data_IF_193233252261
#
_entry.id   IF_193233252261
#
_cell.length_a   1.000
_cell.length_b   1.000
_cell.length_c   1.000
_cell.angle_alpha   90.00
_cell.angle_beta   90.00
_cell.angle_gamma   90.00
#
_symmetry.space_group_name_H-M   'P 1'
#
loop_
_entity.id
_entity.type
_entity.pdbx_description
1 polymer ?
#
# COMPACT_ATOMS: atom_id res chain seq x y z
N UNK A 1 -9.50 -10.82 12.71
CA UNK A 1 -8.06 -10.88 13.19
C UNK A 1 -6.99 -11.00 12.34
N UNK A 2 -5.89 -10.43 12.35
CA UNK A 2 -5.27 -10.59 11.19
C UNK A 2 -4.15 -11.38 11.70
N UNK A 3 -3.96 -12.15 10.54
CA UNK A 3 -2.88 -12.93 10.49
C UNK A 3 -1.37 -12.58 9.92
N UNK A 4 -0.37 -12.84 10.37
CA UNK A 4 0.96 -12.12 9.96
C UNK A 4 1.46 -12.96 9.17
N UNK A 5 0.91 -14.10 8.96
CA UNK A 5 1.44 -15.33 8.09
C UNK A 5 0.83 -15.43 6.59
N UNK A 6 0.11 -14.10 6.21
CA UNK A 6 -0.63 -13.57 5.46
C UNK A 6 0.32 -13.58 3.55
N UNK A 7 0.36 -14.00 2.96
CA UNK A 7 1.41 -13.83 2.27
C UNK A 7 0.65 -13.38 0.85
N UNK A 8 0.98 -12.36 0.10
CA UNK A 8 0.27 -11.78 -1.25
C UNK A 8 0.84 -12.46 -2.53
N UNK A 9 0.06 -12.51 -3.67
CA UNK A 9 0.71 -12.53 -4.51
C UNK A 9 1.06 -11.71 -5.39
N UNK A 10 1.64 -11.25 -6.60
CA UNK A 10 2.10 -10.20 -7.37
C UNK A 10 0.85 -9.26 -7.36
N UNK A 11 0.10 -10.06 -7.82
CA UNK A 11 -1.03 -9.63 -8.45
C UNK A 11 -1.94 -9.07 -7.56
N UNK A 12 -2.16 -9.34 -6.22
CA UNK A 12 -2.66 -8.76 -5.13
C UNK A 12 -1.96 -7.82 -4.66
N UNK A 13 -1.15 -7.66 -4.55
CA UNK A 13 -0.20 -6.58 -3.93
C UNK A 13 -0.57 -5.54 -4.77
N UNK A 14 -0.72 -5.68 -6.49
CA UNK A 14 -0.52 -4.87 -7.65
C UNK A 14 -2.02 -4.09 -7.17
N UNK A 15 -2.83 -4.50 -6.69
CA UNK A 15 -4.24 -4.47 -6.39
C UNK A 15 -4.32 -3.17 -5.53
N UNK A 16 -3.40 -4.27 -4.32
CA UNK A 16 -3.77 -3.07 -3.58
C UNK A 16 -2.64 -1.57 -3.34
N UNK A 17 -1.94 -1.92 -4.37
CA UNK A 17 -0.77 -0.56 -4.59
C UNK A 17 -1.67 0.67 -5.17
N UNK A 18 -1.95 -0.11 -6.51
CA UNK A 18 -3.11 0.66 -6.96
C UNK A 18 -4.77 1.37 -5.95
N UNK A 19 -5.18 0.64 -5.36
CA UNK A 19 -6.26 1.09 -4.30
C UNK A 19 -5.32 2.27 -3.67
N UNK A 20 -4.05 2.19 -3.01
CA UNK A 20 -3.68 2.97 -2.12
C UNK A 20 -2.98 4.11 -2.65
N UNK A 21 -2.62 3.91 -3.67
CA UNK A 21 -2.48 5.25 -5.16
C UNK A 21 -3.74 6.25 -5.07
N UNK A 22 -5.09 5.25 -5.38
CA UNK A 22 -5.91 6.06 -5.55
C UNK A 22 -6.73 7.12 -4.31
N UNK A 23 -6.71 6.21 -3.27
CA UNK A 23 -6.50 6.63 -2.22
C UNK A 23 -5.66 7.78 -1.54
N UNK A 24 -4.86 8.06 -1.99
CA UNK A 24 -3.87 8.83 -1.59
C UNK A 24 -4.23 10.23 -2.65
N UNK A 25 -4.53 10.01 -3.30
CA UNK A 25 -5.00 10.97 -4.73
C UNK A 25 -6.26 11.32 -4.03
N UNK A 26 -6.93 10.84 -3.61
CA UNK A 26 -8.17 11.33 -3.07
C UNK A 26 -7.93 12.58 -1.98
N UNK A 27 -7.19 11.72 -0.63
CA UNK A 27 -6.79 12.53 -0.15
C UNK A 27 -6.29 14.05 -0.52
N UNK A 28 -5.25 13.72 -1.25
CA UNK A 28 -4.43 15.21 -2.08
C UNK A 28 -5.65 16.13 -2.48
N UNK A 29 -6.62 15.87 -2.90
CA UNK A 29 -7.72 16.78 -3.82
C UNK A 29 -8.08 16.97 -2.98
N UNK A 30 -8.46 16.41 -1.75
CA UNK A 30 -9.27 17.26 -0.39
C UNK A 30 -8.57 17.87 0.49
N UNK A 31 -6.78 18.02 0.21
CA UNK A 31 -6.42 18.51 1.08
C UNK A 31 -5.78 18.07 2.37
N UNK A 32 -6.22 16.61 2.41
CA UNK A 32 -5.62 16.08 3.57
C UNK A 32 -4.66 15.28 3.52
N UNK A 33 -3.96 14.68 4.35
CA UNK A 33 -2.95 14.15 4.87
C UNK A 33 -2.74 12.88 4.38
N UNK A 34 -1.37 12.57 3.95
CA UNK A 34 -1.45 11.30 3.25
C UNK A 34 -0.22 10.25 3.96
N UNK A 35 0.16 10.53 4.97
CA UNK A 35 1.53 9.86 5.51
C UNK A 35 0.94 8.92 5.69
N UNK A 36 -0.13 8.42 6.55
CA UNK A 36 -0.28 6.69 6.57
C UNK A 36 -0.43 6.14 5.24
N UNK A 37 -1.14 6.77 4.01
CA UNK A 37 -1.15 6.16 2.95
C UNK A 37 0.24 5.98 2.60
N UNK A 38 1.03 6.85 2.54
CA UNK A 38 2.89 6.84 2.23
C UNK A 38 3.34 6.15 2.26
N UNK A 39 3.25 5.50 4.20
CA UNK A 39 4.11 4.67 4.88
C UNK A 39 3.46 3.07 4.43
N UNK A 40 2.13 3.38 4.13
CA UNK A 40 1.78 1.62 3.30
C UNK A 40 2.10 1.18 2.15
N UNK A 41 2.09 2.51 1.44
CA UNK A 41 2.79 2.01 0.08
C UNK A 41 4.18 1.95 -0.02
N UNK A 42 5.17 2.50 0.77
CA UNK A 42 6.50 2.39 1.04
C UNK A 42 6.54 0.86 1.31
N UNK A 43 5.95 0.08 2.63
CA UNK A 43 5.95 -0.71 2.93
C UNK A 43 5.78 -2.03 2.11
N UNK A 44 4.46 -1.92 1.26
CA UNK A 44 3.93 -2.92 0.47
C UNK A 44 5.30 -3.21 -0.53
N UNK A 45 6.03 -1.84 -1.32
CA UNK A 45 6.69 -1.60 -2.30
C UNK A 45 7.89 -2.45 -1.44
N UNK A 46 8.45 -1.98 -0.58
CA UNK A 46 9.98 -2.59 -0.46
C UNK A 46 9.95 -3.79 0.36
N UNK A 47 8.60 -4.27 0.88
CA UNK A 47 8.44 -5.01 1.02
C UNK A 47 8.45 -6.29 0.27
N UNK A 48 8.12 -6.23 -0.89
CA UNK A 48 7.82 -7.15 -1.92
C UNK A 48 9.24 -7.27 -2.61
N UNK A 49 9.75 -6.12 -2.53
CA UNK A 49 11.34 -5.89 -3.71
C UNK A 49 12.67 -6.29 -2.56
N UNK A 50 12.26 -6.32 -1.60
CA UNK A 50 13.40 -6.20 -0.76
C UNK A 50 13.39 -8.05 -0.36
N UNK A 51 12.59 -8.42 -0.84
CA UNK A 51 12.68 -9.69 -0.52
C UNK A 51 13.94 -10.56 -1.42
N UNK A 52 14.95 -11.46 -0.19
CA UNK A 52 16.00 -11.93 -0.51
C UNK A 52 15.73 -13.28 -1.52
#
# INVERSE_FOLDING_TARGET
MFSPKYRFTHYEVRIIVIALVELKNQLLAEGRYTDAVDELLIRFVLGHSSHP
#
